data_IF_951522663688
#
_entry.id   IF_951522663688
#
_cell.length_a   1.000
_cell.length_b   1.000
_cell.length_c   1.000
_cell.angle_alpha   90.00
_cell.angle_beta   90.00
_cell.angle_gamma   90.00
#
_symmetry.space_group_name_H-M   'P 1'
#
loop_
_entity.id
_entity.type
_entity.pdbx_description
1 polymer ?
#
# COMPACT_ATOMS: atom_id res chain seq x y z
N UNK A 1 -24.76 -30.25 -11.83
CA UNK A 1 -23.52 -29.52 -11.69
C UNK A 1 -23.32 -28.07 -11.40
N UNK A 2 -24.12 -27.61 -12.14
CA UNK A 2 -24.16 -26.20 -12.13
C UNK A 2 -24.65 -25.51 -10.92
N UNK A 3 -25.69 -26.18 -10.75
CA UNK A 3 -26.26 -25.49 -8.67
C UNK A 3 -25.11 -25.62 -8.26
N UNK A 4 -24.09 -26.93 -8.09
CA UNK A 4 -22.89 -27.10 -6.79
C UNK A 4 -21.68 -26.24 -7.29
N UNK A 5 -21.39 -25.53 -8.48
CA UNK A 5 -21.11 -24.64 -8.65
C UNK A 5 -21.45 -23.00 -8.04
N UNK A 6 -22.77 -22.96 -8.27
CA UNK A 6 -22.88 -21.55 -7.89
C UNK A 6 -23.31 -21.63 -6.41
N UNK A 7 -23.37 -22.53 -5.49
CA UNK A 7 -23.10 -22.88 -4.21
C UNK A 7 -21.73 -22.56 -3.58
N UNK A 8 -20.77 -22.91 -4.35
CA UNK A 8 -19.25 -22.66 -4.27
C UNK A 8 -19.02 -21.16 -4.23
N UNK A 9 -19.28 -20.81 -5.06
CA UNK A 9 -19.37 -19.33 -5.55
C UNK A 9 -19.71 -18.31 -4.68
N UNK A 10 -21.03 -19.15 -4.07
CA UNK A 10 -21.57 -17.75 -2.79
C UNK A 10 -21.56 -18.38 -1.58
N UNK A 11 -20.53 -19.34 -1.38
CA UNK A 11 -19.82 -19.20 -0.03
C UNK A 11 -18.61 -19.05 0.35
N UNK A 12 -17.92 -18.96 -1.18
CA UNK A 12 -16.54 -18.15 -1.23
C UNK A 12 -16.92 -16.15 -1.00
N UNK A 13 -15.74 -15.71 0.35
CA UNK A 13 -16.07 -14.66 0.95
C UNK A 13 -15.24 -13.92 -0.45
N UNK A 14 -14.16 -14.37 -0.99
CA UNK A 14 -13.69 -13.35 -2.03
C UNK A 14 -14.15 -13.48 -3.43
N UNK A 15 -13.86 -12.47 -3.66
CA UNK A 15 -14.80 -11.91 -5.10
C UNK A 15 -13.80 -12.13 -6.45
N UNK A 16 -14.38 -12.78 -7.26
CA UNK A 16 -13.45 -13.20 -8.37
C UNK A 16 -12.28 -14.51 -8.12
N UNK A 17 -12.75 -14.83 -6.99
CA UNK A 17 -11.65 -16.59 -6.92
C UNK A 17 -11.24 -17.67 -7.85
N UNK A 18 -11.80 -17.41 -8.80
CA UNK A 18 -11.43 -18.05 -10.11
C UNK A 18 -11.08 -16.89 -10.97
N UNK A 19 -10.90 -15.72 -10.97
CA UNK A 19 -10.68 -14.55 -11.68
C UNK A 19 -11.35 -14.29 -13.42
N UNK A 20 -12.93 -14.76 -13.38
CA UNK A 20 -13.54 -14.37 -14.38
C UNK A 20 -14.20 -12.68 -14.55
N UNK A 21 -13.91 -12.14 -13.42
CA UNK A 21 -14.56 -10.77 -13.40
C UNK A 21 -13.20 -10.01 -12.98
N UNK A 22 -11.99 -9.77 -13.67
CA UNK A 22 -11.15 -8.96 -12.87
C UNK A 22 -11.01 -7.11 -12.63
N UNK A 23 -11.76 -6.99 -11.28
CA UNK A 23 -12.16 -5.67 -11.36
C UNK A 23 -11.42 -5.65 -9.12
N UNK A 24 -11.43 -7.03 -8.74
CA UNK A 24 -11.53 -6.35 -7.05
C UNK A 24 -10.11 -7.07 -7.09
N UNK A 25 -9.58 -7.96 -7.41
CA UNK A 25 -7.98 -8.26 -7.51
C UNK A 25 -7.15 -6.77 -7.37
N UNK A 26 -6.21 -6.43 -6.45
CA UNK A 26 -4.82 -5.32 -6.76
C UNK A 26 -3.74 -6.26 -7.06
N UNK A 27 -3.59 -6.30 -8.41
CA UNK A 27 -2.50 -6.84 -9.42
C UNK A 27 -1.22 -6.29 -9.12
N UNK A 28 -0.11 -6.49 -8.90
CA UNK A 28 1.30 -5.99 -9.63
C UNK A 28 1.00 -5.63 -11.28
N UNK A 29 1.73 -4.90 -11.91
CA UNK A 29 1.44 -4.16 -13.07
C UNK A 29 1.42 -5.45 -13.88
N UNK A 30 2.79 -6.12 -13.90
CA UNK A 30 3.03 -7.21 -14.78
C UNK A 30 1.91 -8.37 -14.58
N UNK A 31 1.20 -8.57 -13.44
CA UNK A 31 0.77 -9.75 -12.83
C UNK A 31 -0.99 -9.78 -14.07
N UNK A 32 -1.41 -11.09 -14.94
CA UNK A 32 -2.00 -10.99 -15.82
C UNK A 32 -3.38 -12.27 -15.31
N UNK A 33 -4.66 -11.86 -16.12
CA UNK A 33 -5.12 -13.22 -16.07
C UNK A 33 -5.52 -13.61 -17.13
N UNK A 34 -4.92 -14.95 -17.06
CA UNK A 34 -4.94 -15.57 -18.60
C UNK A 34 -5.95 -17.05 -18.88
N UNK A 35 -6.72 -16.89 -19.48
CA UNK A 35 -7.55 -17.78 -20.58
C UNK A 35 -6.64 -19.00 -20.77
N UNK A 36 -7.64 -20.33 -20.40
CA UNK A 36 -7.12 -21.77 -20.54
C UNK A 36 -5.83 -22.32 -19.90
N UNK A 37 -6.03 -23.60 -19.22
CA UNK A 37 -4.74 -24.09 -18.87
C UNK A 37 -4.92 -25.36 -19.03
N UNK A 38 -4.35 -26.42 -19.34
CA UNK A 38 -4.97 -27.65 -19.12
C UNK A 38 -5.01 -28.23 -17.63
N UNK A 39 -5.27 -27.68 -16.42
CA UNK A 39 -5.26 -27.92 -15.59
C UNK A 39 -6.38 -27.07 -14.61
N UNK A 40 -6.94 -25.82 -15.67
CA UNK A 40 -8.12 -25.24 -15.36
C UNK A 40 -9.02 -25.35 -15.91
N UNK A 41 -10.21 -25.00 -15.69
CA UNK A 41 -11.43 -25.01 -16.32
C UNK A 41 -12.10 -22.80 -16.50
N UNK A 42 -11.65 -22.51 -17.01
CA UNK A 42 -11.30 -20.70 -17.36
C UNK A 42 -10.23 -20.09 -16.80
N UNK A 43 -10.11 -19.13 -16.19
CA UNK A 43 -9.17 -18.04 -16.55
C UNK A 43 -8.71 -18.65 -15.24
N UNK A 44 -7.54 -17.74 -15.28
CA UNK A 44 -5.99 -18.30 -14.38
C UNK A 44 -5.20 -17.25 -13.66
N UNK A 45 -4.57 -17.06 -12.87
CA UNK A 45 -3.66 -15.47 -12.48
C UNK A 45 -2.43 -16.42 -13.02
N UNK A 46 -1.11 -15.79 -13.80
CA UNK A 46 0.05 -15.47 -14.25
C UNK A 46 0.68 -14.34 -13.60
N UNK A 47 1.14 -14.86 -12.25
CA UNK A 47 2.71 -13.83 -11.86
C UNK A 47 3.62 -14.23 -12.45
N UNK A 48 4.38 -13.24 -13.00
CA UNK A 48 5.48 -13.42 -14.06
C UNK A 48 6.64 -13.13 -12.93
N UNK A 49 7.33 -13.88 -13.13
CA UNK A 49 9.16 -12.91 -12.41
C UNK A 49 9.31 -11.62 -11.99
N UNK A 50 9.18 -11.10 -11.18
CA UNK A 50 9.41 -9.60 -10.85
C UNK A 50 10.53 -8.81 -11.53
N UNK A 51 10.38 -8.07 -12.36
CA UNK A 51 11.29 -6.79 -12.91
C UNK A 51 11.41 -5.68 -12.17
N UNK A 52 11.21 -4.61 -12.62
CA UNK A 52 11.54 -3.53 -12.08
C UNK A 52 10.46 -3.39 -10.70
N UNK A 53 8.96 -3.97 -11.23
CA UNK A 53 7.46 -4.11 -10.35
C UNK A 53 7.47 -5.53 -9.64
N UNK A 54 6.69 -5.05 -8.24
CA UNK A 54 6.67 -6.62 -7.86
C UNK A 54 5.63 -7.39 -8.86
N UNK A 55 5.59 -8.67 -8.45
CA UNK A 55 4.66 -9.44 -8.75
C UNK A 55 3.52 -10.05 -7.63
N UNK A 56 2.06 -9.76 -7.89
CA UNK A 56 1.46 -10.34 -6.47
C UNK A 56 0.06 -10.07 -7.10
N UNK A 57 -0.74 -10.71 -6.45
CA UNK A 57 -2.20 -10.73 -6.29
C UNK A 57 -2.84 -10.41 -5.17
N UNK A 58 -3.38 -9.52 -4.63
CA UNK A 58 -4.01 -9.28 -3.34
C UNK A 58 -5.32 -8.63 -4.01
N UNK A 59 -6.04 -9.13 -2.09
CA UNK A 59 -7.68 -8.97 -2.04
C UNK A 59 -7.82 -8.45 0.12
N UNK A 60 -8.25 -7.78 0.55
CA UNK A 60 -8.84 -7.64 0.97
C UNK A 60 -10.39 -7.74 1.69
N UNK A 61 -10.72 -8.54 2.45
CA UNK A 61 -11.76 -9.42 2.78
C UNK A 61 -12.23 -8.61 4.15
N UNK A 62 -13.56 -7.41 3.67
CA UNK A 62 -14.03 -6.44 5.00
C UNK A 62 -14.37 -7.05 5.95
N UNK A 63 -14.56 -7.18 6.79
CA UNK A 63 -15.30 -7.03 8.36
C UNK A 63 -17.12 -7.56 8.15
N UNK A 64 -17.24 -6.67 7.23
CA UNK A 64 -18.73 -6.99 7.14
C UNK A 64 -18.79 -8.00 6.20
N UNK A 65 -18.51 -8.99 5.90
CA UNK A 65 -18.25 -10.24 5.25
C UNK A 65 -18.03 -11.48 6.11
N UNK A 66 -17.36 -11.13 7.77
CA UNK A 66 -16.96 -12.02 8.36
C UNK A 66 -17.33 -11.96 9.45
N UNK A 67 -17.53 -13.45 9.87
CA UNK A 67 -18.28 -13.92 11.69
C UNK A 67 -18.10 -13.87 12.58
N UNK A 68 -17.54 -13.32 13.96
CA UNK A 68 -17.09 -13.30 14.91
C UNK A 68 -16.97 -15.04 15.45
N UNK A 69 -16.03 -15.10 15.90
CA UNK A 69 -15.46 -16.69 16.68
C UNK A 69 -15.80 -17.21 15.72
N UNK A 70 -15.60 -17.32 14.38
CA UNK A 70 -15.51 -18.21 13.52
C UNK A 70 -14.27 -18.64 12.39
N UNK A 71 -13.94 -20.14 11.87
CA UNK A 71 -12.86 -20.38 11.50
C UNK A 71 -13.09 -20.31 10.00
N UNK A 72 -12.41 -19.52 8.83
CA UNK A 72 -11.98 -19.88 7.58
C UNK A 72 -11.17 -19.99 7.32
N UNK A 73 -11.74 -21.03 6.14
CA UNK A 73 -10.58 -21.99 5.36
C UNK A 73 -9.90 -21.04 3.91
N UNK A 74 -8.66 -20.99 4.04
CA UNK A 74 -8.29 -20.27 2.87
C UNK A 74 -7.85 -21.32 1.33
N UNK A 75 -7.54 -21.89 0.95
CA UNK A 75 -7.69 -22.92 -0.07
C UNK A 75 -7.33 -22.34 -2.00
N UNK A 76 -6.43 -22.91 -2.52
CA UNK A 76 -6.26 -22.77 -4.11
C UNK A 76 -5.68 -23.51 -4.65
N UNK A 77 -5.90 -23.61 -5.67
CA UNK A 77 -5.12 -24.99 -6.59
C UNK A 77 -3.84 -24.10 -7.61
N UNK A 78 -2.55 -24.68 -7.18
CA UNK A 78 -1.30 -23.99 -8.42
C UNK A 78 -1.20 -25.09 -9.45
N UNK A 79 -0.77 -24.46 -10.53
CA UNK A 79 -0.56 -25.50 -12.09
C UNK A 79 0.54 -25.34 -12.04
N UNK A 80 0.99 -24.65 -11.76
CA UNK A 80 3.01 -24.32 -11.68
C UNK A 80 3.62 -23.54 -10.68
N UNK A 81 4.64 -23.19 -10.02
CA UNK A 81 5.00 -22.10 -8.87
C UNK A 81 6.71 -22.36 -8.63
N UNK A 82 7.67 -21.43 -8.87
CA UNK A 82 8.74 -21.11 -8.17
C UNK A 82 8.71 -20.08 -7.64
N UNK A 83 8.74 -19.66 -6.23
CA UNK A 83 9.13 -19.02 -5.17
C UNK A 83 7.68 -18.12 -4.93
N UNK A 84 6.55 -18.65 -4.95
CA UNK A 84 5.28 -18.18 -4.76
C UNK A 84 5.09 -18.29 -3.26
N UNK A 85 4.72 -17.23 -2.96
CA UNK A 85 5.21 -16.59 -1.42
C UNK A 85 3.12 -16.46 -1.53
N UNK A 86 2.61 -17.40 -0.16
CA UNK A 86 1.19 -17.26 0.36
C UNK A 86 1.18 -16.46 1.48
N UNK A 87 0.43 -15.33 1.65
CA UNK A 87 0.39 -14.61 2.97
C UNK A 87 -1.06 -14.41 3.08
N UNK A 88 -1.29 -14.93 4.45
CA UNK A 88 -2.74 -14.65 4.61
C UNK A 88 -2.41 -13.88 6.50
N UNK A 89 -3.14 -12.50 6.68
CA UNK A 89 -2.76 -12.05 7.73
C UNK A 89 -4.33 -10.97 8.30
N UNK A 90 -4.19 -11.12 9.24
CA UNK A 90 -5.22 -10.68 10.50
C UNK A 90 -4.73 -9.91 11.70
N UNK A 91 -4.53 -10.85 12.80
CA UNK A 91 -3.69 -10.06 13.73
C UNK A 91 -2.16 -10.27 13.64
N UNK A 92 -1.98 -10.49 12.51
CA UNK A 92 -0.29 -10.47 11.72
C UNK A 92 -0.61 -11.47 10.97
N UNK A 93 0.91 -12.20 10.81
CA UNK A 93 1.06 -12.90 9.42
C UNK A 93 0.97 -14.20 10.09
N UNK A 94 -0.55 -14.87 9.75
CA UNK A 94 -1.00 -16.12 10.37
C UNK A 94 -0.83 -17.15 9.50
N UNK A 95 -0.19 -16.87 8.22
CA UNK A 95 -0.25 -18.34 7.51
C UNK A 95 1.03 -17.17 6.08
N UNK A 96 2.30 -17.73 6.61
CA UNK A 96 3.40 -17.15 5.33
C UNK A 96 3.91 -18.48 4.77
N UNK A 97 3.72 -18.64 3.66
CA UNK A 97 4.05 -20.25 3.51
C UNK A 97 4.94 -19.81 2.19
N UNK A 98 5.58 -20.65 1.80
CA UNK A 98 6.47 -21.00 0.48
C UNK A 98 5.89 -22.04 -0.50
N UNK A 99 5.24 -21.67 -1.51
CA UNK A 99 5.10 -22.99 -2.41
C UNK A 99 5.99 -23.08 -3.74
N UNK A 100 6.05 -24.23 -3.44
CA UNK A 100 6.81 -24.33 -5.33
C UNK A 100 6.10 -26.17 -5.99
N UNK A 101 5.64 -26.27 -7.19
CA UNK A 101 5.07 -26.83 -7.33
C UNK A 101 5.94 -27.30 -9.12
N UNK A 102 6.76 -27.90 -8.80
CA UNK A 102 7.52 -28.13 -10.17
C UNK A 102 6.92 -27.97 -11.43
N UNK A 103 5.57 -29.21 -11.97
CA UNK A 103 5.51 -29.84 -13.14
C UNK A 103 3.78 -29.33 -13.49
N UNK A 104 3.53 -28.40 -14.75
CA UNK A 104 2.67 -28.06 -15.17
C UNK A 104 1.31 -29.80 -15.62
N UNK A 105 1.42 -30.83 -15.36
CA UNK A 105 0.63 -31.82 -16.03
C UNK A 105 0.37 -32.75 -14.68
N UNK A 106 -1.01 -32.85 -14.68
CA UNK A 106 -1.35 -34.36 -13.94
C UNK A 106 -0.65 -34.88 -14.56
N UNK A 107 0.24 -35.59 -13.52
CA UNK A 107 1.26 -37.11 -13.94
C UNK A 107 -0.15 -38.13 -14.38
N UNK A 108 0.24 -38.99 -15.43
CA UNK A 108 -0.75 -39.52 -15.77
C UNK A 108 -0.78 -40.66 -14.85
N UNK A 109 -1.80 -40.94 -13.99
CA UNK A 109 -2.65 -41.97 -13.41
C UNK A 109 -2.65 -43.59 -14.77
N UNK A 110 -1.57 -43.99 -14.27
CA UNK A 110 -1.51 -45.46 -15.52
C UNK A 110 -1.66 -46.16 -14.59
N UNK A 111 -2.47 -47.09 -14.67
CA UNK A 111 -3.03 -48.52 -14.06
C UNK A 111 -1.76 -49.69 -13.99
N UNK A 112 -0.41 -49.24 -15.01
CA UNK A 112 1.09 -50.12 -14.93
C UNK A 112 1.74 -49.80 -13.58
N UNK A 113 2.88 -50.76 -13.03
CA UNK A 113 3.59 -51.05 -12.08
C UNK A 113 4.50 -49.68 -11.81
N UNK A 114 3.90 -48.36 -12.83
CA UNK A 114 5.05 -47.70 -12.94
C UNK A 114 4.49 -46.22 -11.64
N UNK A 115 5.60 -45.93 -11.16
CA UNK A 115 5.40 -45.10 -10.13
C UNK A 115 4.51 -44.13 -10.00
N UNK A 116 2.94 -44.19 -9.26
CA UNK A 116 1.92 -43.08 -9.79
C UNK A 116 1.77 -42.11 -8.39
N UNK A 117 0.92 -41.56 -9.04
CA UNK A 117 0.41 -40.29 -7.25
C UNK A 117 -0.25 -41.06 -5.83
N UNK A 118 -0.61 -42.17 -6.19
CA UNK A 118 -1.28 -42.96 -5.12
C UNK A 118 -0.40 -44.28 -4.16
N UNK A 119 0.78 -44.40 -5.36
CA UNK A 119 1.57 -45.54 -4.50
C UNK A 119 3.35 -45.03 -4.83
N UNK A 120 3.72 -44.82 -3.60
CA UNK A 120 4.98 -44.62 -2.96
C UNK A 120 5.81 -46.34 -3.90
N UNK A 121 6.53 -46.22 -4.47
CA UNK A 121 7.11 -47.79 -4.43
C UNK A 121 8.26 -47.31 -4.74
N UNK A 122 9.66 -46.88 -3.89
CA UNK A 122 10.84 -47.35 -3.88
C UNK A 122 11.78 -46.46 -4.81
N UNK A 123 11.24 -45.11 -4.89
CA UNK A 123 12.14 -44.05 -5.89
C UNK A 123 12.84 -43.67 -5.31
N UNK A 124 14.40 -44.06 -5.33
CA UNK A 124 15.69 -43.47 -4.99
C UNK A 124 15.86 -41.85 -4.98
N UNK A 125 14.63 -41.36 -5.15
CA UNK A 125 14.56 -39.70 -5.65
C UNK A 125 14.64 -39.03 -4.42
N UNK A 126 15.52 -38.14 -4.41
CA UNK A 126 14.98 -37.45 -2.87
C UNK A 126 13.90 -36.75 -3.02
N UNK A 127 13.28 -36.37 -3.66
CA UNK A 127 11.81 -36.02 -3.76
C UNK A 127 10.89 -37.18 -3.44
N UNK A 128 10.84 -38.25 -3.57
CA UNK A 128 10.05 -39.15 -3.56
C UNK A 128 9.77 -39.67 -1.84
N UNK A 129 10.90 -38.82 -0.65
CA UNK A 129 10.31 -39.39 0.38
C UNK A 129 9.36 -38.80 1.36
N UNK A 130 8.02 -38.72 0.30
CA UNK A 130 6.57 -38.24 1.55
C UNK A 130 6.81 -37.04 2.26
N UNK A 131 7.88 -36.45 2.27
CA UNK A 131 8.30 -35.41 3.09
C UNK A 131 8.25 -34.22 2.85
N UNK A 132 7.88 -33.33 1.42
CA UNK A 132 7.37 -32.40 0.81
C UNK A 132 5.86 -32.32 0.05
N UNK A 133 5.31 -31.18 0.39
CA UNK A 133 4.43 -31.04 -0.33
C UNK A 133 4.76 -30.76 -1.67
N UNK A 134 4.22 -31.77 -2.49
CA UNK A 134 4.17 -31.58 -4.17
C UNK A 134 2.60 -31.61 -4.15
N UNK A 135 1.67 -30.74 -3.58
CA UNK A 135 0.61 -30.79 -3.39
C UNK A 135 -0.09 -29.46 -4.74
N UNK A 136 -0.37 -29.69 -6.06
CA UNK A 136 -1.33 -28.20 -6.30
C UNK A 136 -2.53 -27.97 -5.83
N UNK A 137 -2.80 -28.56 -4.62
CA UNK A 137 -3.46 -28.02 -3.55
C UNK A 137 -3.06 -27.52 -2.63
N UNK A 138 -3.09 -26.11 -1.98
CA UNK A 138 -3.50 -25.35 -0.61
C UNK A 138 -4.25 -25.42 0.12
N UNK A 139 -4.52 -25.22 1.50
CA UNK A 139 -5.24 -25.26 2.54
C UNK A 139 -4.90 -24.83 3.67
N UNK A 140 -4.87 -23.48 4.21
CA UNK A 140 -4.93 -23.30 5.47
C UNK A 140 -6.39 -22.86 6.58
N UNK A 141 -5.93 -22.63 7.60
CA UNK A 141 -7.34 -22.05 8.58
C UNK A 141 -6.98 -20.63 9.09
N UNK A 142 -7.80 -19.95 9.50
CA UNK A 142 -7.39 -18.65 9.88
C UNK A 142 -8.56 -18.29 10.84
N UNK A 143 -8.45 -18.38 12.29
CA UNK A 143 -9.05 -17.67 13.06
C UNK A 143 -9.84 -16.75 13.36
N UNK A 144 -11.16 -16.13 12.90
CA UNK A 144 -11.33 -14.73 13.81
C UNK A 144 -12.09 -14.63 14.83
N UNK A 145 -11.73 -13.86 15.52
CA UNK A 145 -12.36 -13.68 17.55
C UNK A 145 -13.40 -12.57 17.24
N UNK A 146 -13.32 -11.51 17.57
CA UNK A 146 -14.24 -10.59 17.76
C UNK A 146 -13.90 -10.14 16.51
N UNK A 147 -15.22 -9.23 15.59
CA UNK A 147 -14.71 -8.07 14.47
C UNK A 147 -14.54 -6.91 15.43
N UNK A 148 -13.66 -6.25 14.21
CA UNK A 148 -13.31 -5.08 14.47
C UNK A 148 -13.53 -3.64 13.16
N UNK A 149 -14.65 -3.71 13.18
CA UNK A 149 -15.59 -2.85 12.23
C UNK A 149 -15.19 -1.58 12.48
N UNK A 150 -14.30 -0.74 13.32
CA UNK A 150 -13.95 0.51 13.32
C UNK A 150 -12.60 1.05 12.57
N UNK A 151 -11.60 -0.21 12.54
CA UNK A 151 -10.63 -0.20 11.64
C UNK A 151 -10.99 -0.76 10.60
N UNK A 152 -12.16 -1.46 10.54
CA UNK A 152 -12.07 -2.42 9.63
C UNK A 152 -10.73 -3.75 9.51
N UNK A 153 -10.56 -4.24 10.42
CA UNK A 153 -9.29 -5.17 10.75
C UNK A 153 -9.19 -6.33 8.59
N UNK A 154 -10.68 -7.19 8.79
CA UNK A 154 -11.12 -7.77 7.71
C UNK A 154 -9.94 -8.98 7.60
N UNK A 155 -9.39 -9.69 6.54
CA UNK A 155 -8.98 -11.01 6.41
C UNK A 155 -7.82 -10.20 4.81
N UNK A 156 -6.23 -10.27 5.25
CA UNK A 156 -5.69 -9.82 3.81
C UNK A 156 -5.26 -11.06 3.10
N UNK A 157 -5.12 -11.61 2.25
CA UNK A 157 -5.04 -12.46 1.60
C UNK A 157 -4.03 -11.91 0.17
N UNK A 158 -2.80 -12.18 0.37
CA UNK A 158 -1.85 -12.24 -0.49
C UNK A 158 -0.86 -13.20 -1.59
N UNK A 159 -0.76 -13.10 -3.06
CA UNK A 159 -0.17 -14.08 -3.54
C UNK A 159 1.06 -13.06 -4.46
N UNK A 160 2.36 -13.54 -3.82
CA UNK A 160 3.19 -13.08 -4.57
C UNK A 160 4.80 -13.69 -4.81
N UNK A 161 5.42 -13.62 -5.82
CA UNK A 161 6.55 -13.60 -6.01
C UNK A 161 7.79 -13.11 -5.43
N UNK A 162 8.40 -14.11 -4.73
CA UNK A 162 9.24 -13.65 -3.75
C UNK A 162 10.96 -13.18 -4.14
N UNK A 163 11.34 -14.21 -5.30
CA UNK A 163 12.91 -13.82 -5.94
C UNK A 163 12.68 -13.41 -7.85
N UNK A 164 13.41 -12.85 -7.99
CA UNK A 164 13.45 -12.55 -9.70
C UNK A 164 13.47 -13.50 -10.43
N UNK A 165 13.58 -14.93 -9.95
CA UNK A 165 12.97 -16.24 -11.07
C UNK A 165 11.99 -16.68 -10.94
N UNK A 166 11.44 -16.31 -10.10
CA UNK A 166 9.97 -16.93 -9.16
C UNK A 166 8.49 -16.60 -10.29
N UNK A 167 7.76 -17.86 -10.74
CA UNK A 167 6.46 -17.49 -11.13
C UNK A 167 5.69 -17.99 -10.45
N UNK A 168 4.03 -18.09 -10.84
CA UNK A 168 3.24 -19.26 -10.51
C UNK A 168 1.63 -18.28 -11.29
N UNK A 169 1.25 -20.05 -11.69
CA UNK A 169 0.02 -20.06 -12.41
C UNK A 169 -0.86 -20.52 -11.76
N UNK A 170 -2.28 -19.74 -11.09
CA UNK A 170 -3.14 -19.69 -9.98
C UNK A 170 -4.62 -19.78 -10.65
N UNK A 171 -5.24 -21.00 -9.78
CA UNK A 171 -6.52 -20.38 -10.08
C UNK A 171 -7.65 -21.39 -8.73
N UNK A 172 -8.88 -21.19 -8.90
CA UNK A 172 -10.14 -21.58 -8.08
C UNK A 172 -9.50 -21.39 -6.27
N UNK A 173 -9.35 -19.79 -6.13
CA UNK A 173 -9.22 -19.52 -5.19
C UNK A 173 -10.44 -18.99 -4.28
N UNK A 174 -10.54 -19.92 -2.76
CA UNK A 174 -11.23 -19.87 -2.14
C UNK A 174 -10.87 -19.58 -0.67
N UNK A 175 -12.01 -18.48 -0.24
CA UNK A 175 -11.95 -18.39 1.63
C UNK A 175 -13.38 -18.45 1.75
N UNK A 176 -13.69 -19.36 2.58
CA UNK A 176 -14.91 -20.03 3.10
C UNK A 176 -14.76 -19.54 4.27
N UNK A 177 -16.00 -19.61 4.80
CA UNK A 177 -16.59 -20.32 6.41
C UNK A 177 -16.45 -22.24 6.56
N UNK A 178 -15.58 -22.47 7.68
CA UNK A 178 -15.43 -23.51 7.84
C UNK A 178 -16.80 -23.80 8.82
N UNK A 179 -16.27 -23.53 9.95
CA UNK A 179 -17.27 -23.78 11.46
C UNK A 179 -17.17 -22.74 12.15
N UNK A 180 -18.16 -22.48 13.26
CA UNK A 180 -18.05 -21.50 14.85
C UNK A 180 -16.26 -22.72 15.46
N UNK A 181 -15.93 -21.65 16.34
CA UNK A 181 -15.02 -22.18 16.96
C UNK A 181 -14.79 -22.64 18.28
N UNK A 182 -14.16 -23.50 18.38
CA UNK A 182 -14.58 -24.10 20.22
C UNK A 182 -14.32 -23.19 21.31
N UNK A 183 -14.42 -23.06 22.53
CA UNK A 183 -14.34 -22.34 23.70
C UNK A 183 -12.61 -22.13 23.83
N UNK A 184 -11.92 -23.52 23.52
CA UNK A 184 -10.34 -23.57 23.42
C UNK A 184 -9.80 -22.34 22.65
N UNK A 185 -10.11 -22.10 21.33
CA UNK A 185 -10.15 -21.94 20.45
C UNK A 185 -10.13 -20.40 20.83
N UNK A 186 -11.53 -19.90 20.62
CA UNK A 186 -11.94 -18.58 21.61
C UNK A 186 -10.79 -17.95 22.47
N UNK A 187 -10.41 -18.70 22.96
CA UNK A 187 -9.72 -18.81 24.30
C UNK A 187 -8.15 -18.11 23.42
N UNK A 188 -7.90 -19.08 22.66
CA UNK A 188 -6.87 -18.79 21.81
C UNK A 188 -6.78 -17.39 20.64
N UNK A 189 -7.73 -17.08 20.45
CA UNK A 189 -7.72 -15.98 19.71
C UNK A 189 -8.03 -14.50 19.86
N UNK A 190 -8.55 -14.64 21.23
CA UNK A 190 -8.90 -13.73 21.90
C UNK A 190 -7.34 -13.09 22.60
N UNK A 191 -5.98 -14.38 23.17
CA UNK A 191 -4.96 -13.79 23.30
C UNK A 191 -4.65 -13.25 22.01
N UNK A 192 -4.49 -13.75 21.11
CA UNK A 192 -3.82 -13.12 19.75
C UNK A 192 -4.34 -11.51 19.46
N UNK A 193 -5.67 -11.03 19.84
CA UNK A 193 -6.39 -10.29 19.44
C UNK A 193 -6.21 -9.20 20.59
N UNK A 194 -5.63 -9.33 21.86
CA UNK A 194 -5.48 -8.36 22.96
C UNK A 194 -4.06 -8.20 22.61
N UNK A 195 -3.10 -9.46 21.81
CA UNK A 195 -1.82 -8.75 21.58
C UNK A 195 -1.74 -7.64 20.75
N UNK A 196 -2.26 -7.99 19.73
CA UNK A 196 -2.57 -7.34 18.24
C UNK A 196 -3.14 -5.64 18.83
N UNK A 197 -3.84 -5.97 19.96
CA UNK A 197 -4.41 -4.62 20.36
C UNK A 197 -3.97 -3.75 21.05
N UNK A 198 -3.20 -3.99 21.72
CA UNK A 198 -1.71 -3.33 22.05
C UNK A 198 -0.94 -2.86 21.49
N UNK A 199 -0.48 -3.69 20.59
CA UNK A 199 0.67 -3.35 19.49
C UNK A 199 -0.30 -2.04 18.71
N UNK A 200 -1.47 -1.86 18.15
CA UNK A 200 -2.25 -1.46 17.28
C UNK A 200 -2.39 0.30 18.10
N UNK A 201 -2.84 0.29 19.38
CA UNK A 201 -3.11 1.98 19.79
C UNK A 201 -1.45 1.93 20.23
N UNK A 202 -0.39 1.08 20.69
CA UNK A 202 0.98 2.31 20.67
C UNK A 202 1.12 2.67 19.82
N UNK A 203 0.98 2.09 18.33
CA UNK A 203 1.19 2.18 17.51
C UNK A 203 0.36 3.65 17.06
N UNK A 204 -0.34 3.76 17.12
CA UNK A 204 -1.56 4.88 16.97
C UNK A 204 -1.24 6.34 17.78
N UNK A 205 -0.74 5.86 19.22
CA UNK A 205 -0.46 7.26 19.95
C UNK A 205 0.90 7.54 19.51
N UNK A 206 2.35 6.66 19.47
CA UNK A 206 3.05 6.97 18.46
C UNK A 206 3.20 8.29 17.01
N UNK A 207 2.26 7.35 16.82
CA UNK A 207 2.10 8.14 14.95
C UNK A 207 1.27 9.73 15.49
N UNK A 208 0.09 9.80 16.39
CA UNK A 208 -0.52 10.75 17.07
C UNK A 208 0.24 11.86 17.82
N UNK A 209 1.11 11.08 18.80
CA UNK A 209 2.25 12.54 18.85
C UNK A 209 3.43 12.81 18.06
N UNK A 210 3.91 11.96 17.24
CA UNK A 210 4.75 12.37 16.10
C UNK A 210 4.29 13.51 14.89
N UNK A 211 3.04 13.29 14.99
CA UNK A 211 2.22 14.58 13.69
C UNK A 211 1.84 15.52 15.16
N UNK A 212 1.72 15.50 15.99
CA UNK A 212 0.73 16.68 16.74
C UNK A 212 1.58 18.21 16.82
N UNK A 213 3.07 17.84 16.83
CA UNK A 213 4.02 19.35 16.56
C UNK A 213 3.58 19.84 15.25
N UNK A 214 3.68 19.54 14.40
CA UNK A 214 3.34 19.59 12.33
C UNK A 214 1.65 19.97 12.46
N UNK A 215 0.97 19.73 12.96
CA UNK A 215 -0.37 19.71 13.35
C UNK A 215 -0.62 21.29 13.78
N UNK A 216 0.26 21.55 14.90
CA UNK A 216 -0.08 22.67 15.96
C UNK A 216 0.30 23.20 14.45
N UNK A 217 1.75 23.42 14.07
CA UNK A 217 2.40 24.53 13.16
C UNK A 217 1.52 24.70 12.16
N UNK A 218 0.78 23.98 11.49
CA UNK A 218 -0.09 23.79 10.10
C UNK A 218 -1.09 24.68 10.91
N UNK A 219 -1.96 24.54 11.67
CA UNK A 219 -2.87 24.87 12.19
C UNK A 219 -2.51 26.78 12.88
N UNK A 220 -1.44 26.93 12.80
CA UNK A 220 -1.57 28.35 13.30
C UNK A 220 -1.09 29.36 12.24
N UNK A 221 -1.02 28.51 10.85
CA UNK A 221 -0.83 28.68 9.93
C UNK A 221 -2.22 29.58 9.28
N UNK A 222 -3.18 28.75 9.62
CA UNK A 222 -4.72 29.07 9.04
C UNK A 222 -5.83 29.91 10.37
N UNK A 223 -6.49 30.77 9.52
CA UNK A 223 -7.44 31.38 10.50
C UNK A 223 -8.01 30.13 10.57
N UNK A 224 -8.70 30.23 12.07
CA UNK A 224 -9.73 29.21 12.96
C UNK A 224 -9.18 27.58 12.35
N UNK A 225 -8.18 27.33 11.93
CA UNK A 225 -7.83 26.04 12.28
C UNK A 225 -8.35 25.71 10.64
N UNK A 226 -8.87 26.53 9.70
CA UNK A 226 -9.21 25.87 8.24
C UNK A 226 -8.32 25.51 7.72
N UNK A 227 -7.88 24.37 7.43
CA UNK A 227 -6.94 24.28 5.75
C UNK A 227 -7.48 24.14 4.65
N UNK A 228 -8.77 25.03 4.63
CA UNK A 228 -9.21 25.41 3.11
C UNK A 228 -9.20 26.98 3.41
N UNK A 229 -9.14 27.28 4.35
CA UNK A 229 -9.39 28.98 4.58
C UNK A 229 -8.35 29.69 4.38
N UNK A 230 -8.45 31.14 4.88
CA UNK A 230 -7.58 32.33 4.57
C UNK A 230 -6.36 31.73 5.84
N UNK A 231 -5.23 32.07 5.14
CA UNK A 231 -4.31 32.20 6.21
C UNK A 231 -3.97 33.32 7.45
N UNK A 232 -3.33 33.41 8.14
CA UNK A 232 -3.45 34.43 8.92
C UNK A 232 -2.07 35.51 8.56
N UNK A 233 -2.62 36.75 8.70
CA UNK A 233 -2.38 37.81 7.68
C UNK A 233 -0.65 38.28 8.03
N UNK A 234 0.09 37.58 8.90
CA UNK A 234 1.61 37.73 9.42
C UNK A 234 2.40 36.49 8.99
N UNK A 235 1.27 35.55 8.20
CA UNK A 235 1.95 34.11 7.81
C UNK A 235 3.27 34.24 6.68
N UNK A 236 4.36 34.51 6.56
CA UNK A 236 5.37 34.46 5.29
C UNK A 236 6.00 33.12 5.19
N UNK A 237 6.99 33.43 4.08
CA UNK A 237 7.78 31.83 3.96
C UNK A 237 8.33 31.19 4.87
N UNK A 238 8.78 32.25 5.80
CA UNK A 238 9.79 31.86 6.98
C UNK A 238 8.78 30.80 7.86
N UNK A 239 7.50 30.94 8.08
CA UNK A 239 6.75 30.50 8.90
C UNK A 239 6.52 28.72 7.65
N UNK A 240 6.15 29.18 6.68
CA UNK A 240 6.19 27.65 5.88
C UNK A 240 7.09 27.05 5.57
N UNK A 241 8.60 27.54 5.85
CA UNK A 241 10.11 26.84 5.27
C UNK A 241 10.17 26.25 6.68
N UNK A 242 9.89 27.09 7.67
CA UNK A 242 9.93 26.20 9.49
C UNK A 242 9.27 24.95 9.57
N UNK A 243 8.47 24.53 8.91
CA UNK A 243 7.31 23.68 9.17
C UNK A 243 7.63 22.52 8.32
N UNK A 244 8.73 21.56 8.99
CA UNK A 244 9.18 20.14 8.74
C UNK A 244 8.05 18.85 8.69
N UNK A 245 8.09 18.30 7.78
CA UNK A 245 6.85 17.33 7.55
C UNK A 245 7.56 15.30 8.53
N UNK A 246 7.19 15.39 9.45
CA UNK A 246 7.82 14.29 10.29
C UNK A 246 7.63 12.79 9.21
N UNK A 247 8.81 11.95 9.28
CA UNK A 247 8.91 10.86 8.51
C UNK A 247 8.03 9.78 9.34
N UNK A 248 6.72 8.96 8.83
CA UNK A 248 5.83 8.63 9.47
C UNK A 248 6.44 6.67 8.91
N UNK A 249 5.85 5.80 9.74
CA UNK A 249 6.52 4.37 9.21
C UNK A 249 5.16 3.97 8.36
N UNK A 250 5.16 3.14 7.42
CA UNK A 250 3.75 2.51 6.47
C UNK A 250 3.16 3.54 5.54
N UNK A 251 4.60 4.00 5.01
CA UNK A 251 4.25 5.01 3.92
C UNK A 251 3.80 4.12 2.40
N UNK A 252 4.48 3.03 2.35
CA UNK A 252 3.62 2.35 1.31
C UNK A 252 3.08 1.29 2.31
N UNK A 253 2.06 0.21 0.97
CA UNK A 253 1.96 -0.88 1.94
C UNK A 253 2.63 -1.57 2.08
N UNK A 254 2.81 -2.45 3.30
CA UNK A 254 3.52 -3.40 3.71
C UNK A 254 3.42 -4.79 2.68
N UNK A 255 2.61 -5.15 1.75
CA UNK A 255 2.29 -6.40 1.26
C UNK A 255 3.09 -5.74 -0.50
N UNK A 256 2.13 -4.68 -0.89
CA UNK A 256 2.19 -4.28 -2.47
C UNK A 256 2.76 -3.15 -2.10
N UNK A 257 4.53 -3.10 -2.05
CA UNK A 257 5.25 -2.26 -2.11
C UNK A 257 5.67 -1.03 -2.82
N UNK A 258 4.88 -1.06 -4.55
CA UNK A 258 4.65 0.28 -5.08
C UNK A 258 3.44 0.80 -5.10
N UNK A 259 2.50 0.40 -3.70
CA UNK A 259 1.20 1.03 -3.52
C UNK A 259 1.22 1.53 -2.04
N UNK A 260 0.79 3.12 -2.16
CA UNK A 260 0.16 4.01 -0.85
C UNK A 260 -0.17 2.87 0.26
N UNK A 261 0.63 3.52 1.99
CA UNK A 261 0.33 2.27 2.75
C UNK A 261 -0.64 3.59 3.88
N UNK A 262 -1.05 2.57 4.54
CA UNK A 262 -2.11 3.49 5.84
C UNK A 262 -1.07 4.99 6.35
N UNK A 263 -0.23 5.53 6.48
CA UNK A 263 0.17 6.73 6.86
C UNK A 263 0.65 7.72 5.45
N UNK A 264 0.66 6.88 4.28
CA UNK A 264 0.11 8.07 3.22
C UNK A 264 -0.26 9.21 3.20
N UNK A 265 -1.57 9.07 3.59
CA UNK A 265 -2.60 9.93 3.52
C UNK A 265 -2.50 11.06 4.08
N UNK A 266 -2.43 10.56 5.41
CA UNK A 266 -2.05 12.09 6.22
C UNK A 266 -1.01 12.36 5.97
N UNK A 267 -0.06 11.99 5.37
CA UNK A 267 1.33 12.87 5.20
C UNK A 267 1.21 13.81 4.23
N UNK A 268 0.32 12.92 2.78
CA UNK A 268 -0.07 14.06 1.96
C UNK A 268 -1.04 15.15 2.19
N UNK A 269 -2.15 14.71 3.33
CA UNK A 269 -2.93 16.31 3.41
C UNK A 269 -2.42 17.27 4.42
N UNK A 270 -1.47 17.01 4.70
CA UNK A 270 -0.24 18.02 5.52
C UNK A 270 0.39 18.81 4.27
N UNK A 271 1.12 18.24 3.56
CA UNK A 271 1.47 18.30 1.94
C UNK A 271 0.76 19.68 1.22
N UNK A 272 -0.25 18.82 1.18
CA UNK A 272 -1.66 19.99 0.26
C UNK A 272 -2.00 20.96 1.06
N UNK A 273 -1.59 21.16 2.64
CA UNK A 273 -2.23 21.94 3.11
C UNK A 273 -0.92 23.32 3.18
N UNK A 274 0.35 22.96 3.08
CA UNK A 274 1.61 23.80 2.87
C UNK A 274 1.49 24.17 1.60
N UNK A 275 1.41 23.40 0.54
CA UNK A 275 1.10 23.70 -0.88
C UNK A 275 0.13 24.70 -0.92
N UNK A 276 -1.23 24.69 -0.65
CA UNK A 276 -2.09 25.83 -0.38
C UNK A 276 -1.42 27.28 0.36
N UNK A 277 -1.29 27.27 1.35
CA UNK A 277 -0.47 28.32 2.29
C UNK A 277 0.50 28.99 1.49
N UNK A 278 1.59 27.94 1.08
CA UNK A 278 2.45 28.71 0.17
C UNK A 278 1.65 29.36 -1.28
N UNK A 279 0.60 29.35 -2.36
CA UNK A 279 0.36 29.55 -3.17
C UNK A 279 -0.49 31.03 -2.50
N UNK A 280 -1.37 31.04 -0.96
CA UNK A 280 -1.64 31.93 -0.81
C UNK A 280 -0.85 33.11 -0.68
N UNK A 281 0.63 32.67 0.12
CA UNK A 281 1.75 34.07 0.59
C UNK A 281 1.77 34.28 -0.99
N UNK A 282 2.30 33.58 -2.30
CA UNK A 282 2.47 34.13 -3.45
C UNK A 282 1.70 34.80 -3.96
N UNK A 283 0.40 34.89 -3.74
CA UNK A 283 -1.15 35.51 -4.52
C UNK A 283 -1.07 36.79 -3.67
N UNK A 284 -0.73 36.98 -2.06
CA UNK A 284 -0.21 38.16 -1.50
C UNK A 284 0.40 38.76 -1.92
N UNK A 285 1.61 37.84 -2.14
CA UNK A 285 2.70 38.54 -2.42
C UNK A 285 3.22 39.72 -3.70
N UNK A 286 3.29 41.02 -3.58
CA UNK A 286 3.27 41.85 -4.75
C UNK A 286 4.55 41.48 -5.55
N UNK A 287 5.40 40.79 -5.02
CA UNK A 287 6.97 40.56 -6.07
C UNK A 287 5.82 38.84 -5.88
N UNK A 288 6.35 38.74 -7.85
CA UNK A 288 6.12 37.52 -8.52
C UNK A 288 7.66 36.98 -7.92
N UNK A 289 7.31 35.13 -8.01
CA UNK A 289 8.27 34.39 -7.74
C UNK A 289 9.60 34.74 -6.52
N UNK A 290 8.84 35.59 -5.69
CA UNK A 290 9.87 36.49 -4.92
C UNK A 290 10.26 35.01 -3.99
N UNK A 291 10.08 33.82 -4.11
CA UNK A 291 10.29 32.54 -3.32
C UNK A 291 11.84 31.91 -3.94
N UNK A 292 12.04 32.77 -5.54
CA UNK A 292 12.79 31.51 -6.18
C UNK A 292 12.09 29.94 -6.49
N UNK A 293 11.21 29.66 -6.30
CA UNK A 293 10.76 28.37 -6.63
C UNK A 293 10.60 28.05 -7.92
N UNK A 294 10.31 29.02 -8.90
CA UNK A 294 10.55 28.90 -10.44
C UNK A 294 11.44 29.46 -10.94
N UNK A 295 12.65 29.71 -10.10
CA UNK A 295 13.61 29.82 -10.68
C UNK A 295 14.03 31.37 -11.02
N UNK A 296 14.95 32.11 -11.62
CA UNK A 296 15.19 33.41 -12.29
C UNK A 296 13.89 34.16 -12.69
N UNK A 297 12.53 33.03 -13.29
CA UNK A 297 11.50 33.51 -13.85
C UNK A 297 10.89 34.88 -13.14
N UNK A 298 10.58 36.12 -13.90
CA UNK A 298 9.89 37.78 -13.32
C UNK A 298 10.75 37.90 -12.93
N UNK A 299 12.34 37.89 -13.03
CA UNK A 299 13.41 38.50 -12.37
C UNK A 299 14.18 38.77 -13.77
N UNK A 300 14.69 40.73 -13.75
CA UNK A 300 15.64 40.69 -14.24
C UNK A 300 16.85 40.63 -13.58
N UNK A 301 18.01 39.74 -14.48
CA UNK A 301 18.91 39.78 -13.99
C UNK A 301 20.73 40.29 -14.47
N UNK A 302 21.32 40.89 -14.22
CA UNK A 302 22.39 41.57 -14.49
C UNK A 302 23.85 40.88 -13.96
N UNK A 303 24.93 40.48 -15.24
CA UNK A 303 26.05 40.19 -14.10
C UNK A 303 25.62 38.97 -13.55
N UNK A 304 26.81 38.63 -12.62
CA UNK A 304 27.07 36.82 -11.83
C UNK A 304 26.12 36.80 -11.07
N UNK A 305 24.78 37.02 -10.87
CA UNK A 305 23.58 36.67 -9.79
C UNK A 305 23.37 34.63 -10.45
N UNK A 306 23.34 34.30 -9.54
CA UNK A 306 22.88 32.96 -9.52
C UNK A 306 21.91 32.37 -8.33
N UNK A 307 21.17 31.19 -8.36
CA UNK A 307 20.56 30.15 -7.26
C UNK A 307 21.37 29.76 -7.03
N UNK A 308 21.54 29.43 -5.41
CA UNK A 308 22.32 28.10 -4.95
C UNK A 308 21.12 27.82 -3.83
N UNK A 309 21.17 26.32 -3.79
CA UNK A 309 20.53 25.55 -2.65
C UNK A 309 21.44 25.61 -0.86
N UNK A 310 21.09 25.65 -0.48
CA UNK A 310 21.09 26.75 0.70
C UNK A 310 20.01 26.07 1.90
N UNK A 311 20.31 24.45 2.41
CA UNK A 311 19.45 23.74 3.43
C UNK A 311 18.45 23.48 2.33
N UNK A 312 17.82 22.73 2.07
CA UNK A 312 17.32 22.25 0.67
C UNK A 312 16.15 23.47 0.01
N UNK A 313 16.18 25.27 -0.20
CA UNK A 313 15.67 26.60 0.07
C UNK A 313 16.68 26.71 -1.08
N UNK A 314 16.26 26.90 -2.48
CA UNK A 314 16.81 27.99 -3.52
C UNK A 314 17.01 29.52 -2.99
N UNK A 315 18.12 30.17 -2.61
CA UNK A 315 18.66 31.04 -2.23
C UNK A 315 19.52 32.38 -3.64
N UNK A 316 18.89 33.64 -3.55
CA UNK A 316 19.65 34.04 -4.44
C UNK A 316 21.27 34.33 -4.23
N UNK A 317 22.17 34.54 -4.88
CA UNK A 317 23.48 34.57 -4.72
C UNK A 317 23.96 35.84 -5.36
N UNK A 318 24.33 36.36 -5.13
CA UNK A 318 24.98 38.19 -5.63
C UNK A 318 26.57 37.93 -5.56
N UNK A 319 27.14 37.31 -6.65
CA UNK A 319 28.57 36.58 -6.22
C UNK A 319 29.77 37.91 -6.68
N UNK A 320 29.14 38.71 -7.45
CA UNK A 320 29.71 40.24 -7.18
C UNK A 320 29.18 41.42 -7.56
N UNK A 321 29.99 42.45 -6.73
CA UNK A 321 29.09 44.03 -6.39
C UNK A 321 28.48 44.67 -7.77
N UNK A 322 28.51 44.06 -8.72
CA UNK A 322 28.10 44.83 -10.00
C UNK A 322 26.79 43.72 -10.60
N UNK A 323 26.97 43.25 -10.04
CA UNK A 323 25.16 41.82 -9.98
C UNK A 323 24.15 42.36 -9.79
N UNK A 324 22.94 42.35 -9.99
CA UNK A 324 21.98 42.99 -10.22
C UNK A 324 20.94 42.08 -10.09
N UNK A 325 19.33 42.14 -9.40
CA UNK A 325 18.08 41.63 -9.72
C UNK A 325 17.30 42.26 -9.43
N UNK A 326 16.79 42.23 -10.32
CA UNK A 326 15.33 43.71 -10.11
C UNK A 326 14.24 43.06 -10.90
N UNK A 327 12.17 43.28 -10.05
CA UNK A 327 11.93 43.34 -10.89
C UNK A 327 10.43 44.32 -10.66
N UNK A 328 10.02 44.70 -11.60
CA UNK A 328 9.00 46.07 -12.08
C UNK A 328 7.60 45.52 -11.57
N UNK A 329 7.06 45.86 -10.44
CA UNK A 329 5.88 45.86 -10.03
C UNK A 329 4.79 46.50 -9.82
N UNK A 330 3.53 46.44 -10.65
CA UNK A 330 2.58 47.20 -11.19
C UNK A 330 1.33 47.15 -10.25
N UNK A 331 1.07 47.83 -9.72
CA UNK A 331 -0.14 48.40 -8.73
C UNK A 331 -1.11 48.64 -9.69
N UNK A 332 -2.18 47.92 -9.73
CA UNK A 332 -2.89 48.30 -10.79
C UNK A 332 -3.92 49.48 -10.20
N UNK A 333 -4.39 49.06 -9.01
CA UNK A 333 -5.00 49.85 -7.79
C UNK A 333 -4.36 50.70 -6.75
N UNK A 334 -3.79 51.72 -6.49
CA UNK A 334 -2.95 52.29 -6.19
C UNK A 334 -3.69 53.48 -4.88
N UNK A 335 -3.60 52.66 -3.98
CA UNK A 335 -4.26 53.23 -2.81
C UNK A 335 -3.26 54.14 -1.69
N UNK A 336 -3.15 55.75 -1.83
CA UNK A 336 -2.33 55.92 -1.65
C UNK A 336 -1.98 56.27 0.47
N UNK A 337 -3.35 55.92 0.46
CA UNK A 337 -3.22 55.67 2.32
C UNK A 337 -3.00 54.29 2.80
N UNK A 338 -2.49 52.93 1.35
CA UNK A 338 -2.63 52.18 1.87
C UNK A 338 -0.86 51.84 2.03
N UNK A 339 -0.58 51.26 3.51
CA UNK A 339 0.79 50.98 4.04
C UNK A 339 0.79 49.66 3.29
N UNK A 340 2.27 49.60 2.27
CA UNK A 340 3.13 48.23 1.70
C UNK A 340 4.09 48.42 2.59
N UNK A 341 4.42 46.90 2.85
CA UNK A 341 5.46 46.49 3.88
C UNK A 341 6.50 45.29 3.06
N UNK A 342 7.54 45.85 2.82
CA UNK A 342 8.52 45.01 2.33
C UNK A 342 9.40 44.52 3.24
N UNK A 343 9.45 43.18 3.59
CA UNK A 343 9.59 42.38 4.36
C UNK A 343 11.19 41.09 4.08
N UNK A 344 11.90 41.78 4.72
CA UNK A 344 13.59 40.46 4.50
C UNK A 344 13.31 39.49 5.31
N UNK A 345 13.43 38.46 4.44
CA UNK A 345 12.89 36.76 5.12
C UNK A 345 14.49 36.17 5.71
#
# INVERSE_FOLDING_TARGET
MNQAKQLSKARNVLIGGNFEKGHEWALGRDATMVANHELFKGDHLLLPSPTLYPSYAYQKIDESKLKSNTRYTISGFVAQSEQLEVVVSRYGKEVHDMLDVPYEEALPISSDESPNCCKPAACQCSSCDGSQPDSHFFSYSIDVGSLQSDVNLGIEFGLRIAKPNGFAKISNLEIKEDRPLTEKEIKKVQRKEQKWKKAFDQEQAEVAATLQPTLDQINALYQNEDWNGSLHPHVTYQHLSAVVLPTLPKQRHWFMEDREGEHYGVTQQFQQALNRAFQQVEEQNLIHNGSFANELTDWTVTGDAQLTIFDEDPVLELAHWDASVSQTIEIIVFEEETEYNCVYV
#
